data_IF_418374228957
#
_entry.id   IF_418374228957
#
_cell.length_a   1.000
_cell.length_b   1.000
_cell.length_c   1.000
_cell.angle_alpha   90.00
_cell.angle_beta   90.00
_cell.angle_gamma   90.00
#
_symmetry.space_group_name_H-M   'P 1'
#
loop_
_entity.id
_entity.type
_entity.pdbx_description
1 polymer ?
#
# COMPACT_ATOMS: atom_id res chain seq x y z
N UNK A 1 3.46 -2.83 7.66
CA UNK A 1 2.48 -2.05 8.50
C UNK A 1 2.78 -1.92 10.11
N UNK A 2 3.20 -2.76 10.61
CA UNK A 2 3.72 -1.92 12.42
C UNK A 2 4.59 -1.04 12.27
N UNK A 3 5.67 -0.76 11.73
CA UNK A 3 6.36 0.07 11.87
C UNK A 3 6.20 1.86 11.64
N UNK A 4 5.15 1.54 10.68
CA UNK A 4 4.74 2.93 10.53
C UNK A 4 4.00 3.55 11.56
N UNK A 5 2.99 2.87 11.71
CA UNK A 5 1.89 2.91 13.05
C UNK A 5 2.74 3.61 14.35
N UNK A 6 3.84 2.57 14.62
CA UNK A 6 5.19 2.81 15.47
C UNK A 6 5.41 4.40 15.68
N UNK A 7 5.92 4.87 14.52
CA UNK A 7 6.50 5.87 14.00
C UNK A 7 5.34 7.43 14.44
N UNK A 8 4.09 6.67 14.04
CA UNK A 8 2.94 7.99 14.20
C UNK A 8 2.48 8.17 15.01
N UNK A 9 2.54 6.95 15.83
CA UNK A 9 2.66 7.45 17.18
C UNK A 9 3.43 8.60 18.40
N UNK A 10 4.76 8.02 17.70
CA UNK A 10 5.76 8.74 18.47
C UNK A 10 5.60 10.09 17.84
N UNK A 11 5.22 10.45 16.97
CA UNK A 11 5.15 11.75 15.95
C UNK A 11 3.99 12.38 17.21
N UNK A 12 2.91 11.64 17.33
CA UNK A 12 1.89 12.48 17.82
C UNK A 12 1.81 12.67 19.67
N UNK A 13 3.09 11.70 20.18
CA UNK A 13 3.48 11.95 21.47
C UNK A 13 4.08 13.08 21.54
N UNK A 14 5.29 13.21 20.42
CA UNK A 14 6.34 14.49 20.64
C UNK A 14 5.29 15.39 20.48
N UNK A 15 4.43 15.90 19.32
CA UNK A 15 3.45 16.77 19.39
C UNK A 15 2.57 17.60 21.16
N UNK A 16 2.25 16.28 21.20
CA UNK A 16 1.53 16.57 22.65
C UNK A 16 2.07 16.90 23.82
N UNK A 17 3.52 16.45 23.92
CA UNK A 17 4.68 17.08 24.49
C UNK A 17 4.90 17.98 24.33
N UNK A 18 5.02 18.62 23.04
CA UNK A 18 5.43 20.04 23.01
C UNK A 18 4.71 20.88 23.33
N UNK A 19 3.85 20.72 22.70
CA UNK A 19 2.18 21.57 23.76
C UNK A 19 2.34 21.61 24.47
N UNK A 20 2.41 20.98 25.52
CA UNK A 20 2.29 20.63 26.95
C UNK A 20 3.34 21.37 27.70
N UNK A 21 4.33 21.47 26.50
CA UNK A 21 5.71 22.22 27.48
C UNK A 21 6.04 23.65 26.84
N UNK A 22 5.15 23.99 26.16
CA UNK A 22 4.76 25.35 25.29
C UNK A 22 4.12 25.87 26.70
N UNK A 23 3.03 25.54 26.86
CA UNK A 23 2.15 26.07 27.76
C UNK A 23 2.83 26.45 29.40
N UNK A 24 3.88 25.16 30.09
CA UNK A 24 4.11 25.35 31.19
C UNK A 24 5.43 26.25 31.13
N UNK A 25 6.20 26.54 29.91
CA UNK A 25 6.84 27.80 29.68
C UNK A 25 7.09 29.16 29.22
N UNK A 26 5.55 29.10 29.35
CA UNK A 26 5.15 30.51 28.52
C UNK A 26 3.48 30.68 29.58
N UNK A 27 3.11 31.91 29.59
CA UNK A 27 1.79 32.38 30.12
C UNK A 27 0.89 32.12 29.47
N UNK A 28 0.89 31.13 28.25
CA UNK A 28 -0.71 30.57 27.79
C UNK A 28 -0.99 29.51 28.44
N UNK A 29 -2.54 30.33 28.28
CA UNK A 29 -3.44 29.02 29.37
C UNK A 29 -3.69 27.65 28.24
N UNK A 30 -3.28 26.68 29.08
CA UNK A 30 -3.90 25.33 28.77
C UNK A 30 -5.50 25.72 28.35
N UNK A 31 -5.42 25.00 26.70
CA UNK A 31 -6.77 24.81 26.21
C UNK A 31 -6.78 23.54 25.31
N UNK A 32 -8.03 22.75 26.46
CA UNK A 32 -8.37 21.31 25.69
C UNK A 32 -8.39 21.21 23.91
N UNK A 33 -9.51 22.23 24.09
CA UNK A 33 -9.90 22.18 22.34
C UNK A 33 -8.82 22.59 21.67
N UNK A 34 -7.54 23.41 21.69
CA UNK A 34 -6.92 23.40 21.03
C UNK A 34 -5.84 21.89 20.65
N UNK A 35 -5.57 20.98 21.99
CA UNK A 35 -5.05 20.04 21.90
C UNK A 35 -6.02 18.72 21.07
N UNK A 36 -7.37 18.86 21.40
CA UNK A 36 -7.82 18.00 20.37
C UNK A 36 -8.26 18.48 19.10
N UNK A 37 -7.80 19.76 18.60
CA UNK A 37 -7.61 20.25 17.16
C UNK A 37 -6.48 19.64 16.37
N UNK A 38 -5.58 19.75 16.97
CA UNK A 38 -3.80 19.16 16.72
C UNK A 38 -4.02 17.71 16.86
N UNK A 39 -4.60 17.14 17.71
CA UNK A 39 -5.10 15.45 17.87
C UNK A 39 -5.53 14.79 16.80
N UNK A 40 -6.96 15.92 16.15
CA UNK A 40 -7.68 15.38 15.35
C UNK A 40 -7.25 15.56 13.99
N UNK A 41 -6.29 16.81 13.64
CA UNK A 41 -6.08 16.61 12.38
C UNK A 41 -4.79 16.03 11.84
N UNK A 42 -3.79 15.62 13.22
CA UNK A 42 -3.51 14.29 13.22
C UNK A 42 -3.79 12.97 12.79
N UNK A 43 -4.81 13.03 13.47
CA UNK A 43 -5.88 11.32 13.43
C UNK A 43 -5.92 11.75 11.68
N UNK A 44 -6.94 12.61 11.11
CA UNK A 44 -6.82 12.60 9.57
C UNK A 44 -6.09 12.46 8.88
N UNK A 45 -4.83 13.17 9.06
CA UNK A 45 -3.28 12.33 7.95
C UNK A 45 -3.26 10.90 8.06
N UNK A 46 -3.58 9.95 10.01
CA UNK A 46 -3.30 8.54 10.07
C UNK A 46 -4.50 7.83 9.36
N UNK A 47 -6.12 8.32 8.86
CA UNK A 47 -6.85 7.51 8.33
C UNK A 47 -6.54 8.03 7.19
N UNK A 48 -6.68 9.01 6.19
CA UNK A 48 -6.47 9.27 4.79
C UNK A 48 -5.18 9.05 3.89
N UNK A 49 -4.39 8.32 4.41
CA UNK A 49 -2.79 7.96 4.09
C UNK A 49 -3.07 6.81 3.38
N UNK A 50 -3.58 6.84 2.22
CA UNK A 50 -3.73 5.84 0.89
C UNK A 50 -3.03 4.80 1.34
N UNK A 51 -3.92 3.85 1.67
CA UNK A 51 -3.56 2.45 0.93
C UNK A 51 -3.48 2.06 -0.21
N UNK A 52 -2.98 3.41 -1.31
CA UNK A 52 -2.44 3.00 -2.60
C UNK A 52 -1.61 1.57 -2.88
N UNK A 53 -1.60 1.47 -4.14
CA UNK A 53 -1.06 0.01 -4.62
C UNK A 53 0.32 0.18 -4.33
N UNK A 54 1.29 -0.35 -4.17
CA UNK A 54 2.33 -0.23 -3.77
C UNK A 54 2.99 0.00 -5.21
N UNK A 55 3.91 0.79 -5.37
CA UNK A 55 4.42 1.33 -6.08
C UNK A 55 6.07 0.29 -6.70
N UNK A 56 6.45 -0.15 -7.77
CA UNK A 56 7.35 -1.14 -8.03
C UNK A 56 8.16 -0.72 -8.90
N UNK A 57 9.59 -0.28 -9.21
CA UNK A 57 9.72 0.02 -10.00
C UNK A 57 10.37 -1.28 -11.39
N UNK A 58 10.32 -2.25 -10.93
CA UNK A 58 10.91 -3.73 -11.47
C UNK A 58 9.62 -4.92 -11.00
N UNK A 59 8.70 -4.67 -11.73
CA UNK A 59 7.78 -5.92 -11.36
C UNK A 59 7.87 -7.56 -12.11
N UNK A 60 8.96 -7.53 -12.61
CA UNK A 60 9.64 -9.25 -13.42
C UNK A 60 10.48 -9.45 -11.69
N UNK A 61 11.14 -8.82 -11.24
CA UNK A 61 11.95 -9.14 -10.52
C UNK A 61 11.33 -9.13 -8.92
N UNK A 62 10.30 -8.40 -8.81
CA UNK A 62 9.39 -8.51 -7.88
C UNK A 62 8.28 -9.82 -7.81
N UNK A 63 8.01 -10.12 -8.75
CA UNK A 63 7.13 -10.94 -8.84
C UNK A 63 7.93 -12.89 -9.09
N UNK A 64 7.67 -13.53 -8.41
CA UNK A 64 8.04 -14.90 -8.56
C UNK A 64 7.50 -16.13 -8.45
N UNK A 65 7.89 -16.94 -9.12
CA UNK A 65 7.02 -18.28 -9.26
C UNK A 65 7.69 -19.70 -8.67
N UNK A 66 7.55 -19.81 -7.88
CA UNK A 66 8.38 -20.46 -7.02
C UNK A 66 7.16 -22.23 -6.33
N UNK A 67 7.62 -23.14 -6.75
CA UNK A 67 6.60 -24.54 -6.05
C UNK A 67 4.81 -24.22 -6.59
N UNK A 68 4.77 -23.95 -7.62
CA UNK A 68 3.55 -24.14 -8.25
C UNK A 68 3.20 -22.34 -7.88
N UNK A 69 3.40 -21.65 -6.66
CA UNK A 69 3.29 -20.23 -6.24
C UNK A 69 3.36 -18.91 -6.87
N UNK A 70 2.54 -18.22 -7.38
CA UNK A 70 3.27 -16.74 -7.20
C UNK A 70 3.03 -16.22 -5.70
N UNK A 71 4.35 -15.46 -5.96
CA UNK A 71 4.42 -14.67 -4.63
C UNK A 71 4.98 -13.28 -5.03
N UNK A 72 4.34 -12.36 -4.30
CA UNK A 72 4.96 -10.93 -4.08
C UNK A 72 4.37 -9.76 -3.07
N UNK A 73 5.37 -9.36 -2.46
CA UNK A 73 5.17 -8.75 -1.31
C UNK A 73 5.22 -9.52 -0.19
N UNK A 74 4.01 -9.30 0.39
CA UNK A 74 3.45 -10.26 1.95
C UNK A 74 2.03 -11.47 1.20
N UNK A 75 2.32 -11.39 -0.21
CA UNK A 75 1.09 -12.27 -1.24
C UNK A 75 1.98 -13.87 -1.35
N UNK A 76 1.06 -14.66 -1.25
CA UNK A 76 1.72 -15.93 -1.87
C UNK A 76 0.33 -17.14 -2.29
N UNK A 77 0.02 -17.26 -3.60
CA UNK A 77 -1.37 -17.46 -3.83
C UNK A 77 -1.17 -18.93 -5.24
N UNK A 78 -1.47 -20.21 -4.59
CA UNK A 78 -1.36 -21.31 -5.58
C UNK A 78 -1.57 -20.76 -7.03
N UNK A 79 -1.10 -21.01 -8.07
CA UNK A 79 -1.01 -20.72 -9.15
C UNK A 79 -2.13 -21.08 -10.18
N UNK A 80 -2.48 -22.54 -9.72
CA UNK A 80 -3.99 -23.31 -10.02
C UNK A 80 -5.19 -22.26 -9.72
N UNK A 81 -5.02 -21.29 -8.36
CA UNK A 81 -6.06 -20.63 -7.88
C UNK A 81 -6.39 -19.02 -8.69
N UNK A 82 -5.61 -18.83 -9.92
CA UNK A 82 -5.07 -17.74 -10.26
C UNK A 82 -6.29 -17.22 -11.68
N UNK A 83 -7.26 -17.46 -11.43
CA UNK A 83 -8.07 -17.19 -12.76
C UNK A 83 -7.98 -15.91 -13.53
N UNK A 84 -7.85 -14.91 -13.06
CA UNK A 84 -7.31 -13.36 -14.16
C UNK A 84 -6.94 -12.75 -13.30
N UNK A 85 -6.01 -11.58 -14.72
CA UNK A 85 -5.24 -10.91 -13.62
C UNK A 85 -5.29 -9.39 -14.54
N UNK A 86 -5.62 -8.87 -14.18
CA UNK A 86 -5.80 -7.00 -14.44
C UNK A 86 -4.65 -6.41 -14.49
N UNK A 87 -4.66 -6.38 -15.32
CA UNK A 87 -3.12 -4.68 -16.17
C UNK A 87 -4.17 -3.87 -16.70
N UNK A 88 -4.09 -2.85 -16.25
CA UNK A 88 -4.65 -2.03 -16.43
C UNK A 88 -3.01 -0.39 -16.91
N UNK A 89 -3.01 0.11 -18.13
CA UNK A 89 -2.43 0.94 -18.34
C UNK A 89 -2.55 2.12 -18.50
N UNK A 90 -2.77 3.38 -17.64
CA UNK A 90 -3.05 4.78 -16.99
C UNK A 90 -1.55 5.62 -17.23
N UNK A 91 -1.56 6.79 -18.40
CA UNK A 91 -0.42 7.41 -18.71
C UNK A 91 1.10 6.86 -18.50
N UNK A 92 1.77 6.92 -17.49
CA UNK A 92 3.04 6.69 -17.45
C UNK A 92 3.21 4.99 -16.11
N UNK A 93 1.83 4.92 -15.53
CA UNK A 93 1.84 3.87 -14.48
C UNK A 93 1.28 2.46 -15.07
N UNK A 94 1.37 1.27 -14.74
CA UNK A 94 0.67 0.26 -15.13
C UNK A 94 0.15 -0.88 -13.69
N UNK A 95 -0.93 -0.59 -13.01
CA UNK A 95 -2.29 -1.48 -12.25
C UNK A 95 -1.79 -2.56 -12.74
N UNK A 96 -1.25 -3.51 -11.70
CA UNK A 96 -1.42 -5.07 -11.45
C UNK A 96 -2.69 -5.33 -10.38
N UNK A 97 -3.54 -6.27 -11.56
CA UNK A 97 -4.39 -6.59 -10.08
C UNK A 97 -5.19 -8.26 -9.94
N UNK A 98 -4.97 -8.95 -8.91
CA UNK A 98 -5.89 -10.01 -8.80
C UNK A 98 -7.04 -10.27 -8.25
N UNK A 99 -8.06 -9.60 -9.09
CA UNK A 99 -9.49 -9.36 -9.01
C UNK A 99 -10.36 -10.26 -7.92
N UNK A 100 -9.60 -11.75 -8.76
CA UNK A 100 -10.76 -12.99 -7.71
C UNK A 100 -9.75 -13.46 -6.76
N UNK A 101 -8.58 -12.99 -5.93
CA UNK A 101 -8.00 -13.80 -5.03
C UNK A 101 -8.14 -12.68 -3.64
N UNK A 102 -8.98 -12.34 -3.48
CA UNK A 102 -9.26 -11.12 -2.17
C UNK A 102 -8.10 -11.97 -1.00
N UNK A 103 -7.38 -10.82 -0.30
CA UNK A 103 -6.49 -11.13 0.86
C UNK A 103 -7.70 -10.80 2.15
N UNK A 104 -8.19 -9.78 1.99
CA UNK A 104 -9.44 -9.04 2.71
C UNK A 104 -10.36 -8.83 2.08
N UNK A 105 -11.75 -8.85 2.87
CA UNK A 105 -12.90 -8.03 2.42
C UNK A 105 -12.88 -7.16 1.56
N UNK A 106 -13.13 -6.71 0.47
CA UNK A 106 -12.60 -5.53 -0.50
C UNK A 106 -11.18 -5.26 -1.05
N UNK A 107 -10.17 -5.82 -0.36
CA UNK A 107 -8.90 -5.82 -0.75
C UNK A 107 -8.22 -6.97 -1.51
N UNK A 108 -7.80 -6.60 -2.72
CA UNK A 108 -7.28 -7.40 -3.72
C UNK A 108 -5.95 -7.03 -3.83
N UNK A 109 -4.69 -8.52 -4.02
CA UNK A 109 -3.65 -8.28 -4.19
C UNK A 109 -3.11 -7.20 -5.29
N UNK A 110 -2.81 -6.00 -5.04
CA UNK A 110 -2.58 -5.23 -6.11
C UNK A 110 -1.15 -4.36 -6.10
N UNK A 111 -0.21 -3.86 -6.86
CA UNK A 111 0.77 -3.25 -7.22
C UNK A 111 0.80 -2.04 -8.49
N UNK A 112 1.77 -0.99 -8.65
CA UNK A 112 1.92 -0.04 -9.86
C UNK A 112 2.88 -0.18 -10.27
N UNK A 113 3.51 0.37 -11.60
CA UNK A 113 5.18 -0.35 -11.86
C UNK A 113 5.03 0.59 -13.20
N UNK A 114 5.75 1.15 -13.60
CA UNK A 114 6.38 1.68 -14.47
C UNK A 114 5.42 1.10 -16.31
N UNK A 115 4.83 1.99 -17.04
CA UNK A 115 4.24 1.46 -18.15
C UNK A 115 5.21 0.34 -19.73
N UNK A 116 5.98 1.32 -19.34
CA UNK A 116 7.34 0.98 -19.91
C UNK A 116 7.25 -0.58 -20.14
N UNK A 117 7.32 -1.24 -18.51
CA UNK A 117 7.60 -2.64 -18.50
C UNK A 117 6.18 -3.40 -18.93
N UNK A 118 5.17 -2.84 -19.31
CA UNK A 118 3.76 -3.88 -19.52
C UNK A 118 4.21 -5.05 -19.94
N UNK A 119 4.70 -5.17 -21.48
CA UNK A 119 5.02 -6.05 -22.40
C UNK A 119 6.07 -7.51 -21.87
N UNK A 120 6.74 -6.80 -20.95
CA UNK A 120 8.13 -7.46 -20.41
C UNK A 120 7.48 -8.17 -19.05
N UNK A 121 6.53 -7.61 -18.43
CA UNK A 121 5.67 -8.41 -16.70
C UNK A 121 4.57 -9.17 -17.11
N UNK A 122 4.18 -8.62 -18.47
CA UNK A 122 2.70 -9.48 -19.45
C UNK A 122 3.08 -10.77 -19.85
N UNK A 123 4.46 -10.98 -20.68
CA UNK A 123 5.17 -12.31 -20.74
C UNK A 123 5.96 -13.19 -19.47
N UNK A 124 6.27 -12.27 -18.95
CA UNK A 124 6.47 -13.12 -17.33
C UNK A 124 5.09 -13.73 -16.59
N UNK A 125 4.22 -13.12 -16.27
CA UNK A 125 3.10 -13.80 -15.68
C UNK A 125 2.47 -14.74 -17.06
N UNK A 126 2.23 -14.46 -18.09
CA UNK A 126 2.02 -15.63 -19.03
C UNK A 126 2.94 -16.69 -19.12
N UNK A 127 4.32 -16.31 -18.62
CA UNK A 127 5.00 -18.00 -18.61
C UNK A 127 5.23 -18.36 -17.17
N UNK A 128 4.77 -17.71 -15.94
CA UNK A 128 4.20 -18.52 -14.99
C UNK A 128 3.04 -19.00 -14.64
N UNK A 129 2.10 -18.34 -15.01
CA UNK A 129 0.78 -18.79 -15.23
C UNK A 129 -0.40 -19.75 -16.03
N UNK A 130 0.52 -19.89 -17.05
CA UNK A 130 0.08 -20.45 -18.19
C UNK A 130 -1.18 -19.94 -18.98
N UNK A 131 -2.28 -20.15 -19.20
CA UNK A 131 -3.20 -19.63 -19.90
C UNK A 131 -4.13 -19.00 -18.59
N UNK A 132 -3.89 -17.51 -18.75
CA UNK A 132 -4.95 -16.44 -17.73
C UNK A 132 -5.63 -16.20 -18.55
N UNK A 133 -6.90 -15.64 -18.16
CA UNK A 133 -7.36 -14.66 -18.92
C UNK A 133 -6.64 -12.74 -18.27
N UNK A 134 -6.16 -12.19 -19.34
CA UNK A 134 -5.53 -10.85 -19.07
C UNK A 134 -6.42 -10.07 -19.51
N UNK A 135 -6.78 -9.30 -18.40
CA UNK A 135 -7.77 -8.35 -18.27
C UNK A 135 -7.29 -6.98 -18.67
N UNK A 136 -6.97 -5.81 -19.73
CA UNK A 136 -6.14 -5.12 -19.93
C UNK A 136 -7.38 -3.76 -19.91
#
# INVERSE_FOLDING_TARGET
>A
MKKYRLRMLIIWCAIVVVYCLFVLTTEYEFKLLELSAITNIFLLIALFKESGPQKVEDPVSFVKFSGGKIAFSEVSIPVNKVQKVALEVVENDCYFTLPYNQIEPGKFPSFVFPAKKFEEFRRHLLSGLGSVEIIT
#
